data_IF_556488207349
#
_entry.id   IF_556488207349
#
_cell.length_a   1.000
_cell.length_b   1.000
_cell.length_c   1.000
_cell.angle_alpha   90.00
_cell.angle_beta   90.00
_cell.angle_gamma   90.00
#
_symmetry.space_group_name_H-M   'P 1'
#
loop_
_entity.id
_entity.type
_entity.pdbx_description
1 polymer ?
#
# COMPACT_ATOMS: atom_id res chain seq x y z
N UNK A 1 -30.54 27.59 21.93
CA UNK A 1 -29.57 28.61 22.04
C UNK A 1 -28.35 28.84 22.71
N UNK A 2 -28.14 27.91 23.44
CA UNK A 2 -26.54 27.78 24.02
C UNK A 2 -25.68 26.44 23.41
N UNK A 3 -26.03 25.39 21.92
CA UNK A 3 -25.32 24.93 21.69
C UNK A 3 -24.89 25.52 20.17
N UNK A 4 -24.84 26.36 19.48
CA UNK A 4 -24.33 26.80 18.22
C UNK A 4 -23.09 27.97 19.12
N UNK A 5 -23.28 27.72 20.23
CA UNK A 5 -22.36 29.44 20.79
C UNK A 5 -21.09 28.36 21.37
N UNK A 6 -21.09 26.70 21.71
CA UNK A 6 -20.11 25.95 21.99
C UNK A 6 -19.11 25.31 20.54
N UNK A 7 -19.69 24.95 19.47
CA UNK A 7 -19.19 24.62 17.75
C UNK A 7 -18.96 25.75 17.52
N UNK A 8 -18.74 27.27 17.71
CA UNK A 8 -18.26 28.15 16.87
C UNK A 8 -17.03 28.64 17.77
N UNK A 9 -16.84 28.46 18.90
CA UNK A 9 -15.31 28.43 19.85
C UNK A 9 -14.44 27.01 19.37
N UNK A 10 -15.77 26.07 19.02
CA UNK A 10 -14.53 24.54 18.90
C UNK A 10 -13.95 24.93 17.10
N UNK A 11 -14.33 25.80 16.11
CA UNK A 11 -13.82 26.13 14.91
C UNK A 11 -12.56 26.88 15.14
N UNK A 12 -13.16 27.99 15.52
CA UNK A 12 -12.14 29.45 15.80
C UNK A 12 -10.69 28.52 16.42
N UNK A 13 -10.75 27.92 17.77
CA UNK A 13 -9.59 26.81 18.16
C UNK A 13 -9.09 26.02 17.10
N UNK A 14 -9.55 25.41 16.17
CA UNK A 14 -9.04 24.56 15.43
C UNK A 14 -8.43 25.27 14.18
N UNK A 15 -8.80 26.47 13.86
CA UNK A 15 -8.19 27.39 12.84
C UNK A 15 -7.18 28.27 13.15
N UNK A 16 -7.11 28.64 14.33
CA UNK A 16 -5.68 28.77 15.16
C UNK A 16 -4.76 27.94 15.12
N UNK A 17 -5.05 26.18 15.34
CA UNK A 17 -4.22 25.48 15.10
C UNK A 17 -3.34 25.28 13.29
N UNK A 18 -4.58 25.66 12.48
CA UNK A 18 -3.92 25.62 10.73
C UNK A 18 -2.89 25.99 10.71
N UNK A 19 -2.32 27.12 11.64
CA UNK A 19 -0.79 27.61 11.15
C UNK A 19 0.62 26.54 11.26
N UNK A 20 -0.06 25.47 12.04
CA UNK A 20 0.90 24.18 12.69
C UNK A 20 1.32 23.49 11.47
N UNK A 21 0.35 23.40 10.91
CA UNK A 21 0.16 21.85 9.93
C UNK A 21 0.55 22.17 8.59
N UNK A 22 1.46 23.31 8.39
CA UNK A 22 2.45 23.04 6.96
C UNK A 22 3.69 21.88 7.40
N UNK A 23 3.92 21.65 8.28
CA UNK A 23 4.88 20.74 8.57
C UNK A 23 4.78 19.57 7.75
N UNK A 24 5.47 18.84 7.26
CA UNK A 24 5.60 17.31 6.76
C UNK A 24 5.22 16.10 8.27
N UNK A 25 4.12 15.61 8.86
CA UNK A 25 4.08 14.95 10.07
C UNK A 25 4.86 13.60 9.84
N UNK A 26 5.95 13.77 9.86
CA UNK A 26 6.97 12.72 10.40
C UNK A 26 6.46 12.13 11.10
N UNK A 27 5.93 10.59 10.33
CA UNK A 27 5.66 9.43 11.58
C UNK A 27 6.78 9.23 12.63
N UNK A 28 6.07 9.21 14.16
CA UNK A 28 7.04 8.48 14.84
C UNK A 28 6.86 7.46 15.58
N UNK A 29 7.31 6.79 16.00
CA UNK A 29 7.28 5.25 16.95
C UNK A 29 6.38 5.49 18.09
N UNK A 30 6.64 6.50 18.49
CA UNK A 30 5.71 6.72 19.80
C UNK A 30 5.20 7.87 19.56
N UNK A 31 3.66 8.28 20.21
CA UNK A 31 2.85 10.02 19.73
C UNK A 31 2.67 9.88 21.53
N UNK A 32 3.13 11.22 22.07
CA UNK A 32 2.46 11.97 23.17
C UNK A 32 1.06 12.33 23.18
N UNK A 33 0.18 12.66 23.88
CA UNK A 33 -1.53 12.61 24.37
C UNK A 33 -1.32 14.11 23.53
N UNK A 34 -0.33 15.11 23.40
CA UNK A 34 -1.10 16.11 22.31
C UNK A 34 -0.82 15.81 21.11
N UNK A 35 -0.02 15.20 20.40
CA UNK A 35 0.25 14.96 19.16
C UNK A 35 -0.89 13.51 18.56
N UNK A 36 -1.14 13.12 20.12
CA UNK A 36 -2.28 11.56 19.23
C UNK A 36 -3.16 13.01 19.51
N UNK A 37 -3.85 14.13 19.65
CA UNK A 37 -5.19 14.64 20.18
C UNK A 37 -4.99 15.45 18.69
N UNK A 38 -4.03 16.13 18.32
CA UNK A 38 -3.98 16.19 16.81
C UNK A 38 -4.46 15.70 16.03
N UNK A 39 -3.65 15.04 15.94
CA UNK A 39 -3.62 13.42 15.11
C UNK A 39 -5.19 12.94 14.65
N UNK A 40 -5.63 12.71 16.33
CA UNK A 40 -7.13 12.12 16.15
C UNK A 40 -8.37 13.21 15.88
N UNK A 41 -8.04 14.84 15.60
CA UNK A 41 -8.97 16.10 16.32
C UNK A 41 -9.75 15.79 17.21
N UNK A 42 -8.92 15.69 18.07
CA UNK A 42 -9.84 15.45 19.71
C UNK A 42 -8.98 16.77 21.02
N UNK A 43 -9.43 16.84 21.84
CA UNK A 43 -8.65 17.24 23.06
C UNK A 43 -7.73 16.32 23.62
N UNK A 44 -6.27 17.00 24.04
CA UNK A 44 -5.51 16.19 24.74
C UNK A 44 -6.17 15.81 26.08
N UNK A 45 -7.04 16.64 26.72
CA UNK A 45 -7.65 16.56 27.97
C UNK A 45 -8.51 14.57 27.30
N UNK A 46 -9.18 14.50 26.19
CA UNK A 46 -9.51 13.16 25.99
C UNK A 46 -9.35 12.21 26.08
N UNK A 47 -7.78 12.42 25.09
CA UNK A 47 -6.34 10.96 24.75
C UNK A 47 -6.20 11.11 26.46
N UNK A 48 -5.70 11.93 27.42
CA UNK A 48 -5.52 11.49 28.77
C UNK A 48 -6.66 10.60 29.53
N UNK A 49 -7.36 11.54 29.14
CA UNK A 49 -9.15 10.32 30.02
C UNK A 49 -8.70 9.19 29.41
N UNK A 50 -9.04 8.35 28.15
CA UNK A 50 -9.01 7.17 27.68
C UNK A 50 -7.62 6.50 27.93
N UNK A 51 -6.37 7.05 28.12
CA UNK A 51 -5.42 6.82 28.90
C UNK A 51 -5.30 6.42 30.39
N UNK A 52 -6.14 6.74 31.13
CA UNK A 52 -6.23 6.59 32.65
C UNK A 52 -7.62 5.92 32.61
N UNK A 53 -8.46 5.55 31.88
CA UNK A 53 -9.51 4.76 32.05
C UNK A 53 -9.21 3.23 31.32
N UNK A 54 -8.05 3.23 30.50
CA UNK A 54 -7.38 2.26 30.05
C UNK A 54 -7.86 1.41 28.62
N UNK A 55 -9.25 2.54 27.46
CA UNK A 55 -9.68 2.46 26.71
C UNK A 55 -8.42 2.29 25.52
N UNK A 56 -7.25 3.09 25.67
CA UNK A 56 -6.03 2.97 24.69
C UNK A 56 -5.29 2.65 25.81
N UNK A 57 -4.30 1.87 25.04
CA UNK A 57 -3.11 1.37 25.84
C UNK A 57 -1.93 2.55 25.45
N UNK A 58 -0.92 2.50 26.68
CA UNK A 58 -0.10 3.62 26.39
C UNK A 58 1.31 3.34 27.52
N UNK A 59 2.09 3.39 27.57
CA UNK A 59 3.38 3.18 28.01
C UNK A 59 3.90 4.53 28.78
N UNK A 60 4.36 4.78 30.11
CA UNK A 60 4.84 5.32 30.99
C UNK A 60 6.37 5.56 30.69
N UNK A 61 6.60 6.97 30.65
CA UNK A 61 7.91 6.72 30.34
C UNK A 61 8.76 7.23 32.15
N UNK A 62 9.96 6.78 32.21
CA UNK A 62 10.65 7.15 33.19
C UNK A 62 10.23 8.29 34.32
N UNK A 63 9.66 9.63 33.10
CA UNK A 63 9.15 10.52 33.59
C UNK A 63 8.05 10.78 33.99
N UNK A 64 7.18 9.55 33.66
CA UNK A 64 5.57 9.21 34.08
C UNK A 64 4.58 9.72 32.64
N UNK A 65 5.03 10.55 31.94
CA UNK A 65 4.86 10.97 30.23
C UNK A 65 4.53 9.57 29.91
N UNK A 66 2.99 9.86 29.22
CA UNK A 66 1.90 8.55 28.39
C UNK A 66 2.91 8.81 27.24
N UNK A 67 3.04 8.03 26.30
CA UNK A 67 3.61 7.40 25.32
C UNK A 67 2.97 6.53 24.70
N UNK A 68 2.07 6.64 23.73
CA UNK A 68 1.20 6.06 22.37
C UNK A 68 1.62 5.03 21.11
N UNK A 69 1.75 3.85 21.30
CA UNK A 69 2.05 3.15 20.42
C UNK A 69 1.48 3.48 18.83
N UNK A 70 1.83 3.38 17.82
CA UNK A 70 0.91 3.36 16.75
C UNK A 70 0.10 2.21 16.20
N UNK A 71 0.58 0.90 17.05
CA UNK A 71 -0.30 -0.09 17.01
C UNK A 71 -1.09 -0.20 18.04
N UNK A 72 -1.26 0.41 19.22
CA UNK A 72 -2.31 0.78 19.97
C UNK A 72 -2.99 1.85 19.38
N UNK A 73 -2.94 2.84 19.22
CA UNK A 73 -3.77 4.06 18.16
C UNK A 73 -4.29 3.55 17.21
N UNK A 74 -3.48 2.17 16.27
CA UNK A 74 -4.86 1.94 14.94
C UNK A 74 -6.15 1.21 15.63
N UNK A 75 -5.37 0.47 15.87
CA UNK A 75 -6.43 -1.02 17.03
C UNK A 75 -7.53 0.14 18.03
N UNK A 76 -7.24 1.49 18.69
CA UNK A 76 -8.08 1.71 19.30
C UNK A 76 -8.71 2.81 17.84
N UNK A 77 -8.40 3.25 17.20
CA UNK A 77 -9.49 3.99 16.29
C UNK A 77 -10.25 3.13 15.92
N UNK A 78 -9.92 1.52 15.05
CA UNK A 78 -10.42 0.44 14.46
C UNK A 78 -11.58 -0.20 15.77
N UNK A 79 -11.32 -0.26 16.66
CA UNK A 79 -12.02 -0.88 17.51
C UNK A 79 -13.48 -0.07 17.91
N UNK A 80 -12.99 1.48 17.97
CA UNK A 80 -14.12 2.89 18.13
C UNK A 80 -14.83 3.60 17.11
N UNK A 81 -14.45 3.09 15.63
CA UNK A 81 -14.99 3.56 14.58
C UNK A 81 -14.79 4.73 14.14
N UNK A 82 -13.59 5.42 14.87
CA UNK A 82 -13.55 6.64 14.34
C UNK A 82 -13.31 7.28 13.40
N UNK A 83 -13.47 8.21 12.60
CA UNK A 83 -12.94 9.17 11.44
C UNK A 83 -11.79 9.56 11.43
N UNK A 84 -10.78 9.32 10.98
CA UNK A 84 -9.54 9.67 11.18
C UNK A 84 -9.00 11.05 9.50
N UNK A 85 -8.58 11.75 9.69
CA UNK A 85 -8.33 12.85 8.89
C UNK A 85 -7.62 12.28 7.29
N UNK A 86 -7.83 12.11 6.29
CA UNK A 86 -7.71 11.49 5.26
C UNK A 86 -5.95 11.56 4.77
N UNK A 87 -5.41 12.59 5.60
CA UNK A 87 -3.92 12.20 5.53
C UNK A 87 -3.06 11.32 6.32
N UNK A 88 -3.52 11.18 7.77
CA UNK A 88 -3.30 10.52 8.78
C UNK A 88 -3.46 9.08 8.66
N UNK A 89 -5.03 9.18 7.60
CA UNK A 89 -5.22 7.71 7.42
C UNK A 89 -4.75 6.77 6.04
N UNK A 90 -3.69 7.55 5.25
CA UNK A 90 -2.44 7.38 4.45
C UNK A 90 -1.60 6.65 5.03
N UNK A 91 -0.96 7.97 5.83
CA UNK A 91 -0.08 7.69 6.64
C UNK A 91 0.25 6.87 7.37
N UNK A 92 -0.92 6.17 8.45
CA UNK A 92 -1.42 5.21 9.02
C UNK A 92 -1.77 3.33 8.37
N UNK A 93 -1.83 3.67 7.12
CA UNK A 93 -2.15 2.43 6.31
C UNK A 93 -0.51 2.23 5.68
N UNK A 94 0.45 3.50 4.97
CA UNK A 94 1.67 3.10 4.79
C UNK A 94 2.46 2.79 6.31
N UNK A 95 2.48 3.31 7.16
CA UNK A 95 3.02 2.74 8.33
C UNK A 95 2.36 1.68 9.05
N UNK A 96 1.61 0.48 9.00
CA UNK A 96 0.94 -0.42 9.34
C UNK A 96 1.29 -1.53 8.13
N UNK A 97 1.69 -1.20 7.30
CA UNK A 97 2.31 -1.85 5.85
C UNK A 97 3.63 -2.05 6.54
N UNK A 98 4.14 -1.23 6.98
CA UNK A 98 5.93 -1.03 7.47
C UNK A 98 5.78 -1.98 8.64
N UNK A 99 5.11 -2.09 9.72
CA UNK A 99 4.98 -2.58 10.84
C UNK A 99 5.03 -4.01 10.51
N UNK A 100 3.99 -4.46 9.64
CA UNK A 100 3.71 -5.97 9.31
C UNK A 100 5.33 -6.51 8.47
N UNK A 101 5.67 -5.22 7.70
CA UNK A 101 6.98 -5.73 7.02
C UNK A 101 8.09 -6.57 7.61
N UNK A 102 8.18 -5.67 8.79
CA UNK A 102 9.54 -5.34 9.75
C UNK A 102 9.48 -6.85 10.74
N UNK A 103 7.80 -7.76 10.70
CA UNK A 103 7.39 -8.88 10.97
C UNK A 103 7.83 -10.03 10.53
N UNK A 104 8.13 -9.57 8.89
CA UNK A 104 8.43 -10.67 7.96
C UNK A 104 6.99 -10.80 7.76
N UNK A 105 5.71 -10.51 7.94
CA UNK A 105 4.32 -11.23 7.78
C UNK A 105 4.19 -10.99 6.19
N UNK A 106 4.15 -11.62 5.00
CA UNK A 106 4.00 -11.24 3.89
C UNK A 106 2.64 -11.98 3.80
N UNK A 107 1.50 -12.26 4.67
CA UNK A 107 0.53 -12.93 4.30
C UNK A 107 -0.41 -11.73 4.28
N UNK A 108 -0.51 -11.07 4.88
CA UNK A 108 -1.22 -9.90 4.88
C UNK A 108 -0.93 -8.63 4.28
N UNK A 109 -0.25 -9.17 2.98
CA UNK A 109 0.15 -7.76 1.81
C UNK A 109 -1.03 -8.13 0.66
N UNK A 110 -1.06 -9.58 0.48
CA UNK A 110 -2.02 -10.30 -0.42
C UNK A 110 -3.75 -9.42 0.08
N UNK A 111 -4.25 -9.60 0.59
CA UNK A 111 -5.21 -9.02 1.32
C UNK A 111 -5.33 -7.34 0.61
N UNK A 112 -4.69 -6.49 1.26
CA UNK A 112 -4.30 -5.43 1.08
C UNK A 112 -4.36 -4.72 -0.41
N UNK A 113 -3.33 -5.38 -1.04
CA UNK A 113 -3.16 -5.37 -2.33
C UNK A 113 -4.13 -5.54 -3.34
N UNK A 114 -5.32 -6.67 -2.97
CA UNK A 114 -6.50 -6.64 -3.73
C UNK A 114 -7.63 -5.32 -3.23
N UNK A 115 -7.67 -5.49 -2.18
CA UNK A 115 -8.45 -4.31 -1.93
C UNK A 115 -7.74 -3.12 -2.23
N UNK A 116 -6.82 -2.73 -2.20
CA UNK A 116 -6.03 -1.37 -3.15
C UNK A 116 -6.64 -1.24 -4.67
N UNK A 117 -6.38 -2.50 -5.29
CA UNK A 117 -6.61 -2.41 -7.12
C UNK A 117 -7.75 -2.62 -6.85
N UNK A 118 -8.47 -3.02 -6.36
CA UNK A 118 -10.36 -3.19 -6.72
C UNK A 118 -10.56 -1.65 -6.56
N UNK A 119 -10.01 -0.45 -6.19
CA UNK A 119 -10.82 0.66 -5.90
C UNK A 119 -9.30 1.60 -6.97
N UNK A 120 -8.70 0.78 -7.24
CA UNK A 120 -7.84 1.99 -8.44
C UNK A 120 -6.81 2.69 -7.49
N UNK A 121 -6.56 2.31 -6.21
CA UNK A 121 -5.76 2.99 -5.23
C UNK A 121 -3.94 2.64 -5.54
N UNK A 122 -3.47 3.08 -7.27
CA UNK A 122 -1.95 2.98 -7.32
C UNK A 122 -0.65 3.69 -6.58
N UNK A 123 -0.90 4.39 -5.91
CA UNK A 123 -0.20 4.80 -5.42
C UNK A 123 0.29 3.31 -3.85
N UNK A 124 -0.76 3.13 -3.18
CA UNK A 124 -1.66 2.43 -2.26
C UNK A 124 -0.66 1.07 -2.41
N UNK A 125 -1.49 0.52 -4.00
CA UNK A 125 -0.35 -0.66 -4.58
C UNK A 125 0.87 -0.90 -4.89
N UNK A 126 1.17 0.47 -4.85
CA UNK A 126 2.96 0.53 -4.97
C UNK A 126 3.66 0.72 -4.01
N UNK A 127 2.72 0.69 -2.58
CA UNK A 127 3.37 0.99 -1.20
C UNK A 127 3.50 -0.47 -1.25
N UNK A 128 2.59 -0.88 -0.98
CA UNK A 128 2.43 -2.19 -0.39
C UNK A 128 3.22 -3.26 -1.65
N UNK A 129 3.85 -3.06 -3.53
CA UNK A 129 4.36 -4.23 -3.59
C UNK A 129 6.14 -3.45 -2.59
N UNK A 130 6.29 -2.54 -2.67
CA UNK A 130 7.53 -1.79 -2.25
C UNK A 130 8.33 -2.20 -0.92
N UNK A 131 6.76 -2.66 0.02
CA UNK A 131 6.85 -3.09 1.33
C UNK A 131 7.24 -4.51 1.27
N UNK A 132 6.28 -5.13 0.30
CA UNK A 132 7.06 -6.64 0.09
C UNK A 132 8.38 -7.10 -0.37
N UNK A 133 9.26 -5.99 -1.34
CA UNK A 133 10.06 -5.85 -1.77
C UNK A 133 11.02 -6.11 -0.65
N UNK A 134 10.66 -4.90 0.14
CA UNK A 134 11.89 -4.37 1.66
C UNK A 134 11.82 -5.56 2.49
N UNK A 135 10.75 -6.41 2.41
CA UNK A 135 10.23 -7.42 3.72
C UNK A 135 11.30 -9.05 2.92
N UNK A 136 11.34 -9.50 1.63
CA UNK A 136 11.85 -10.41 1.14
C UNK A 136 12.40 -9.46 -0.20
N UNK A 137 13.70 -9.37 -0.30
CA UNK A 137 14.73 -8.37 -1.04
C UNK A 137 15.15 -9.83 -2.73
N UNK A 138 13.69 -10.12 -2.70
CA UNK A 138 13.64 -11.56 -4.05
C UNK A 138 12.06 -10.96 -4.60
N UNK A 139 12.19 -10.48 -5.95
CA UNK A 139 11.16 -9.95 -6.52
C UNK A 139 10.14 -11.13 -7.13
N UNK A 140 11.00 -12.55 -7.08
CA UNK A 140 10.23 -13.72 -7.14
C UNK A 140 9.31 -13.86 -6.61
N UNK A 141 9.77 -14.32 -4.87
CA UNK A 141 8.83 -14.38 -3.97
C UNK A 141 7.77 -13.09 -3.69
N UNK A 142 7.84 -11.80 -4.18
CA UNK A 142 6.95 -11.33 -4.13
C UNK A 142 5.77 -11.68 -5.12
N UNK A 143 6.30 -11.91 -6.56
CA UNK A 143 5.20 -12.13 -7.54
C UNK A 143 4.55 -13.59 -7.06
N UNK A 144 5.18 -14.47 -6.73
CA UNK A 144 4.35 -15.99 -6.10
C UNK A 144 3.79 -15.60 -4.73
N UNK A 145 4.34 -14.65 -3.91
CA UNK A 145 3.36 -14.96 -2.44
C UNK A 145 2.42 -13.68 -2.67
N UNK A 146 2.78 -12.48 -3.21
CA UNK A 146 1.34 -11.44 -3.50
C UNK A 146 0.87 -11.53 -4.97
N UNK A 147 1.40 -11.25 -5.93
CA UNK A 147 1.07 -10.62 -6.53
C UNK A 147 0.30 -11.93 -8.07
N UNK A 148 0.60 -13.17 -7.61
CA UNK A 148 -0.03 -14.22 -8.83
C UNK A 148 -1.56 -14.78 -7.78
N UNK A 149 -1.22 -14.94 -6.25
CA UNK A 149 -2.78 -14.66 -5.89
C UNK A 149 -3.47 -13.79 -5.63
N UNK A 150 -3.29 -12.54 -5.65
CA UNK A 150 -4.45 -11.77 -6.00
C UNK A 150 -4.84 -11.62 -6.85
N UNK A 151 -3.86 -11.76 -8.18
CA UNK A 151 -4.69 -11.81 -9.77
C UNK A 151 -5.30 -13.46 -9.92
N UNK A 152 -5.11 -14.52 -9.40
CA UNK A 152 -5.88 -15.21 -9.15
C UNK A 152 -7.32 -15.24 -8.27
N UNK A 153 -7.57 -14.57 -7.35
CA UNK A 153 -8.41 -14.49 -6.66
C UNK A 153 -9.56 -13.28 -7.41
N UNK A 154 -8.57 -12.20 -7.98
CA UNK A 154 -9.75 -11.34 -8.51
C UNK A 154 -10.13 -11.90 -9.72
N UNK A 155 -9.80 -12.79 -10.48
CA UNK A 155 -10.30 -13.86 -11.44
C UNK A 155 -11.51 -14.95 -11.49
N UNK A 156 -11.14 -15.31 -10.14
CA UNK A 156 -12.00 -15.92 -9.34
C UNK A 156 -13.54 -14.98 -8.87
N UNK A 157 -12.97 -13.83 -8.56
CA UNK A 157 -14.20 -13.37 -8.01
C UNK A 157 -14.97 -13.28 -8.83
N UNK A 158 -14.34 -12.81 -10.43
CA UNK A 158 -15.07 -12.27 -11.27
C UNK A 158 -15.94 -13.19 -12.11
N UNK A 159 -15.39 -14.40 -12.48
CA UNK A 159 -16.04 -15.80 -13.24
C UNK A 159 -17.06 -16.17 -12.60
N UNK A 160 -16.84 -16.14 -9.99
CA UNK A 160 -18.23 -16.19 -9.73
C UNK A 160 -19.16 -15.03 -9.67
N UNK A 161 -18.55 -14.03 -10.41
CA UNK A 161 -19.83 -12.80 -10.29
C UNK A 161 -19.92 -12.58 -8.86
N UNK A 162 -18.82 -12.23 -8.54
CA UNK A 162 -18.52 -11.31 -6.61
C UNK A 162 -18.09 -10.17 -7.18
N UNK A 163 -17.67 -9.88 -8.32
CA UNK A 163 -17.14 -8.82 -8.66
C UNK A 163 -17.28 -8.43 -10.56
N UNK A 164 -17.52 -7.20 -10.59
CA UNK A 164 -17.92 -6.80 -12.49
C UNK A 164 -17.11 -6.81 -13.24
N UNK A 165 -16.91 -6.65 -14.66
CA UNK A 165 -15.49 -6.69 -15.09
C UNK A 165 -15.14 -5.66 -15.11
N UNK A 166 -15.39 -4.44 -15.14
CA UNK A 166 -15.46 -2.74 -14.83
C UNK A 166 -14.04 -2.92 -13.78
N UNK A 167 -14.51 -3.72 -12.85
CA UNK A 167 -13.95 -4.28 -11.48
C UNK A 167 -12.90 -4.67 -11.62
N UNK A 168 -12.78 -5.40 -12.49
CA UNK A 168 -11.54 -6.57 -12.82
C UNK A 168 -11.21 -5.76 -13.59
N UNK A 169 -10.99 -5.38 -14.65
CA UNK A 169 -9.94 -4.42 -15.34
C UNK A 169 -9.58 -3.21 -14.73
N UNK A 170 -10.62 -2.62 -13.63
CA UNK A 170 -9.65 -1.20 -12.82
C UNK A 170 -8.66 -2.04 -12.03
N UNK A 171 -8.79 -3.13 -11.12
CA UNK A 171 -7.79 -3.84 -10.59
C UNK A 171 -6.70 -4.56 -11.38
N UNK A 172 -6.65 -5.54 -12.35
CA UNK A 172 -5.77 -5.51 -13.07
C UNK A 172 -5.03 -4.47 -13.61
N UNK A 173 -5.55 -3.47 -14.25
CA UNK A 173 -4.50 -2.22 -14.72
C UNK A 173 -4.04 -1.66 -13.70
N UNK A 174 -4.48 -1.33 -11.92
CA UNK A 174 -4.09 -0.55 -11.03
C UNK A 174 -2.62 -1.76 -10.58
N UNK A 175 -2.63 -2.99 -10.91
CA UNK A 175 -1.42 -3.58 -10.39
C UNK A 175 -0.79 -3.80 -11.58
N UNK A 176 -1.28 -3.89 -12.52
CA UNK A 176 -0.26 -3.99 -13.79
C UNK A 176 0.99 -1.98 -13.94
N UNK A 177 0.36 -1.12 -13.64
CA UNK A 177 0.94 0.18 -13.52
C UNK A 177 2.12 0.01 -12.74
N UNK A 178 1.39 -0.55 -11.32
CA UNK A 178 2.20 -0.56 -10.29
C UNK A 178 3.57 -1.37 -10.17
N UNK A 179 3.38 -2.62 -10.86
CA UNK A 179 4.62 -3.27 -11.15
C UNK A 179 5.21 -2.61 -12.23
N UNK A 180 5.01 -1.74 -12.87
CA UNK A 180 5.75 -1.10 -13.86
C UNK A 180 6.38 0.06 -13.65
N UNK A 181 6.03 0.63 -12.39
CA UNK A 181 6.09 1.91 -11.50
C UNK A 181 7.67 0.71 -10.91
N UNK A 182 7.18 -0.43 -10.13
CA UNK A 182 7.96 -0.82 -9.20
C UNK A 182 9.31 -1.25 -9.69
N UNK A 183 9.72 -1.22 -10.96
CA UNK A 183 10.79 -1.68 -11.94
C UNK A 183 11.79 -0.45 -11.80
N UNK A 184 11.71 1.12 -11.63
CA UNK A 184 12.66 1.69 -11.72
C UNK A 184 12.75 1.51 -10.47
N UNK A 185 12.78 1.00 -9.17
CA UNK A 185 13.17 0.77 -8.03
C UNK A 185 14.27 -0.27 -7.85
N UNK A 186 14.15 -1.54 -8.72
CA UNK A 186 14.71 -2.89 -8.67
C UNK A 186 16.55 -2.64 -8.72
N UNK A 187 17.11 -3.19 -8.22
CA UNK A 187 18.60 -3.74 -8.33
C UNK A 187 18.36 -4.72 -9.61
N UNK A 188 19.63 -4.28 -10.47
CA UNK A 188 19.68 -5.27 -11.85
C UNK A 188 21.11 -5.86 -11.34
N UNK A 189 21.64 -6.79 -11.88
CA UNK A 189 22.56 -7.59 -11.57
C UNK A 189 23.69 -7.34 -13.09
N UNK A 190 24.87 -7.30 -12.97
CA UNK A 190 25.74 -7.12 -14.32
C UNK A 190 24.86 -7.69 -15.31
N UNK A 191 25.05 -7.50 -16.73
CA UNK A 191 24.48 -7.98 -17.86
C UNK A 191 25.23 -9.12 -18.29
N UNK A 192 24.57 -10.35 -18.40
CA UNK A 192 24.44 -11.87 -18.29
C UNK A 192 25.39 -11.85 -20.15
N UNK A 193 25.08 -11.44 -20.80
CA UNK A 193 25.10 -11.35 -22.29
C UNK A 193 23.72 -12.24 -23.22
N UNK A 194 23.13 -12.91 -22.04
CA UNK A 194 22.27 -13.53 -22.52
C UNK A 194 20.72 -12.37 -22.72
N UNK A 195 19.81 -12.54 -23.85
CA UNK A 195 18.58 -11.91 -24.10
C UNK A 195 17.16 -13.08 -24.42
N UNK A 196 16.26 -12.19 -24.02
CA UNK A 196 14.84 -12.72 -24.27
C UNK A 196 14.08 -12.36 -24.70
N UNK A 197 13.05 -12.69 -26.03
CA UNK A 197 12.08 -12.12 -26.22
C UNK A 197 11.18 -12.86 -25.76
N UNK A 198 9.82 -11.96 -25.07
CA UNK A 198 8.48 -12.58 -24.64
C UNK A 198 7.71 -11.32 -25.38
N UNK A 199 6.83 -12.86 -25.44
CA UNK A 199 5.01 -11.93 -26.51
C UNK A 199 3.78 -12.79 -25.22
N UNK A 200 2.99 -12.69 -25.57
CA UNK A 200 1.73 -13.11 -25.21
C UNK A 200 1.21 -14.18 -26.73
N UNK A 201 0.90 -14.44 -26.88
CA UNK A 201 0.60 -15.72 -28.42
C UNK A 201 -1.05 -14.80 -28.88
N UNK A 202 -1.77 -15.19 -29.87
CA UNK A 202 -2.57 -13.90 -30.54
C UNK A 202 -3.53 -14.06 -29.87
N UNK A 203 -4.53 -13.01 -29.67
CA UNK A 203 -6.16 -13.21 -28.69
C UNK A 203 -5.36 -12.85 -26.96
N UNK A 204 -4.51 -13.35 -26.81
CA UNK A 204 -4.29 -13.02 -25.17
C UNK A 204 -3.84 -11.43 -25.28
N UNK A 205 -4.61 -10.99 -24.27
CA UNK A 205 -4.55 -9.68 -23.70
C UNK A 205 -3.80 -9.55 -22.62
N UNK A 206 -4.10 -10.51 -21.71
CA UNK A 206 -3.35 -10.59 -20.30
C UNK A 206 -2.08 -10.75 -20.29
N UNK A 207 -1.50 -9.66 -20.05
CA UNK A 207 0.32 -9.81 -20.00
C UNK A 207 0.61 -9.30 -18.68
N UNK A 208 0.39 -9.47 -17.44
CA UNK A 208 0.79 -8.81 -16.54
C UNK A 208 1.67 -9.80 -15.81
N UNK A 209 1.35 -11.10 -16.07
CA UNK A 209 2.19 -12.17 -15.81
C UNK A 209 3.87 -11.99 -16.63
N UNK A 210 3.47 -11.41 -17.78
CA UNK A 210 4.70 -11.78 -18.91
C UNK A 210 5.60 -10.22 -18.27
N UNK A 211 4.71 -9.34 -17.65
CA UNK A 211 5.92 -8.07 -17.41
C UNK A 211 6.56 -8.86 -15.83
N UNK A 212 5.62 -9.49 -15.13
CA UNK A 212 6.51 -10.04 -14.07
C UNK A 212 7.77 -10.93 -14.49
N UNK A 213 7.71 -11.95 -15.58
CA UNK A 213 8.53 -12.45 -16.54
C UNK A 213 9.85 -11.69 -16.83
N UNK A 214 9.24 -10.51 -17.53
CA UNK A 214 10.19 -9.66 -18.45
C UNK A 214 11.20 -8.75 -17.09
N UNK A 215 10.33 -8.36 -16.23
CA UNK A 215 10.71 -7.69 -14.67
C UNK A 215 11.70 -8.58 -13.92
N UNK A 216 11.76 -9.99 -14.22
CA UNK A 216 12.49 -10.65 -12.96
C UNK A 216 13.84 -11.23 -14.22
N UNK A 217 13.65 -11.03 -15.56
CA UNK A 217 14.62 -11.79 -16.47
C UNK A 217 15.69 -10.12 -16.45
N UNK A 218 15.05 -9.33 -16.68
CA UNK A 218 16.01 -7.90 -16.24
C UNK A 218 16.66 -7.94 -14.84
N UNK A 219 16.38 -8.08 -13.71
CA UNK A 219 16.94 -7.79 -12.66
C UNK A 219 17.92 -8.91 -13.01
N UNK A 220 17.86 -10.28 -13.24
CA UNK A 220 18.67 -10.95 -13.53
C UNK A 220 19.83 -10.62 -14.77
N UNK A 221 20.36 -9.53 -15.28
CA UNK A 221 20.51 -8.94 -16.00
C UNK A 221 21.08 -9.36 -17.53
N UNK A 222 20.11 -9.70 -17.73
CA UNK A 222 19.16 -10.23 -19.38
C UNK A 222 18.85 -9.31 -20.35
N UNK A 223 19.12 -9.18 -21.18
CA UNK A 223 18.53 -8.15 -22.05
C UNK A 223 16.89 -8.33 -22.99
N UNK A 224 16.00 -8.00 -21.99
CA UNK A 224 14.97 -8.60 -22.44
C UNK A 224 14.12 -7.23 -23.44
N UNK A 225 13.54 -8.24 -24.80
CA UNK A 225 12.65 -7.29 -25.42
C UNK A 225 11.43 -7.72 -25.24
N UNK A 226 10.66 -7.26 -24.59
CA UNK A 226 8.69 -7.44 -24.53
C UNK A 226 8.08 -6.41 -25.84
N UNK A 227 7.55 -7.90 -26.44
CA UNK A 227 6.50 -8.14 -27.83
C UNK A 227 5.06 -7.67 -26.93
N UNK A 228 4.50 -7.50 -25.57
CA UNK A 228 3.76 -7.25 -24.98
C UNK A 228 2.54 -8.01 -25.45
N UNK A 229 1.16 -7.93 -25.63
CA UNK A 229 0.26 -8.60 -25.46
C UNK A 229 -0.04 -9.00 -27.22
N UNK A 230 -0.98 -9.83 -27.23
CA UNK A 230 -1.58 -10.24 -28.73
C UNK A 230 -0.99 -9.98 -30.29
N UNK A 231 0.30 -10.56 -29.98
CA UNK A 231 1.19 -10.72 -31.09
C UNK A 231 1.17 -12.32 -31.73
N UNK A 232 1.15 -11.78 -33.38
CA UNK A 232 0.45 -12.66 -34.48
C UNK A 232 1.59 -13.57 -34.23
N UNK A 233 1.78 -14.70 -34.42
CA UNK A 233 2.93 -16.17 -34.68
C UNK A 233 3.58 -15.99 -35.62
N UNK A 234 2.99 -15.21 -36.66
CA UNK A 234 3.90 -14.59 -37.92
C UNK A 234 5.07 -13.74 -37.74
N UNK A 235 4.37 -12.55 -37.07
CA UNK A 235 5.11 -11.80 -36.32
C UNK A 235 6.36 -11.91 -35.56
N UNK A 236 6.21 -12.95 -34.43
CA UNK A 236 7.12 -13.58 -33.64
C UNK A 236 7.87 -14.11 -34.19
N UNK A 237 7.68 -15.09 -34.61
CA UNK A 237 8.74 -16.25 -35.97
C UNK A 237 9.30 -15.22 -36.67
N UNK A 238 9.25 -13.93 -37.00
CA UNK A 238 9.99 -12.79 -37.86
C UNK A 238 10.99 -11.96 -36.55
N UNK A 239 10.27 -12.11 -35.17
CA UNK A 239 11.49 -11.04 -34.08
C UNK A 239 12.00 -12.02 -33.75
N UNK A 240 11.85 -13.48 -33.52
CA UNK A 240 13.03 -14.68 -32.86
C UNK A 240 14.47 -14.61 -34.24
N UNK A 241 13.69 -14.06 -35.58
CA UNK A 241 15.07 -14.12 -36.53
C UNK A 241 15.96 -13.39 -36.86
N UNK A 242 15.66 -11.73 -36.14
CA UNK A 242 16.44 -10.40 -35.68
C UNK A 242 17.55 -10.70 -35.01
#
# INVERSE_FOLDING_TARGET
GLDRVREASYIESFNSCKSTLTGNVSMKRYYSSRELAVFLAVNESTVKRWSDTGDIECIRTRGGHRRFSLQSILRFVQENKMEIPELATREFAQQEIRTNLVAGNTDVLAPKLKSAALVGGLADSLSILRAGLASKPDILSLYEDVVFPVLKQIGDDWASRVISVDQEHLASQTIRDAIVRLQSSLHHEPLTGASGLLACYEGQTHDIVLQCIASYLAVKGWKVYNLGQDTPTKSLVKAIKR
#
